data_IF_364528877932
#
_entry.id   IF_364528877932
#
_cell.length_a   1.000
_cell.length_b   1.000
_cell.length_c   1.000
_cell.angle_alpha   90.00
_cell.angle_beta   90.00
_cell.angle_gamma   90.00
#
_symmetry.space_group_name_H-M   'P 1'
#
loop_
_entity.id
_entity.type
_entity.pdbx_description
1 polymer ?
#
# COMPACT_ATOMS: atom_id res chain seq x y z
N UNK A 1 -13.50 10.22 -6.00
CA UNK A 1 -13.42 11.58 -5.50
C UNK A 1 -14.48 12.45 -6.22
N UNK A 2 -15.04 12.87 -7.55
CA UNK A 2 -15.75 13.99 -7.96
C UNK A 2 -17.29 13.83 -6.65
N UNK A 3 -18.18 12.56 -6.72
CA UNK A 3 -18.76 12.19 -5.99
C UNK A 3 -19.34 12.66 -4.36
N UNK A 4 -18.17 12.65 -3.78
CA UNK A 4 -17.82 13.18 -2.16
C UNK A 4 -17.62 14.68 -2.02
N UNK A 5 -17.26 15.10 -2.90
CA UNK A 5 -16.76 16.56 -3.11
C UNK A 5 -17.76 17.29 -3.46
N UNK A 6 -18.84 17.19 -4.24
CA UNK A 6 -20.60 17.29 -4.35
C UNK A 6 -21.48 16.85 -3.32
N UNK A 7 -21.03 16.00 -2.19
CA UNK A 7 -21.60 15.59 -1.01
C UNK A 7 -21.31 16.32 0.11
N UNK A 8 -20.65 17.26 0.04
CA UNK A 8 -19.15 17.65 1.47
C UNK A 8 -18.63 16.77 2.57
N UNK A 9 -18.83 15.56 1.86
CA UNK A 9 -18.13 14.40 3.17
C UNK A 9 -16.20 14.19 3.25
N UNK A 10 -15.80 15.31 2.10
CA UNK A 10 -14.54 15.39 1.79
C UNK A 10 -13.79 16.72 2.16
N UNK A 11 -12.73 17.01 3.21
CA UNK A 11 -12.05 18.21 3.10
C UNK A 11 -10.91 17.86 2.30
N UNK A 12 -10.43 18.82 1.47
CA UNK A 12 -8.72 18.84 0.95
C UNK A 12 -8.39 19.17 1.57
N UNK A 13 -7.05 19.15 2.34
CA UNK A 13 -6.59 19.85 2.43
C UNK A 13 -5.39 19.46 1.59
N UNK A 14 -4.98 21.22 0.99
CA UNK A 14 -4.01 21.32 0.05
C UNK A 14 -2.66 21.27 0.75
N UNK A 15 -1.76 20.29 0.38
CA UNK A 15 -0.36 20.55 0.52
C UNK A 15 0.46 20.06 -0.28
N UNK A 16 1.44 21.54 -0.79
CA UNK A 16 1.86 21.17 -2.04
C UNK A 16 2.09 20.56 -3.26
N UNK A 17 1.64 19.62 -3.40
CA UNK A 17 1.69 18.49 -4.23
C UNK A 17 0.82 17.48 -4.77
N UNK A 18 0.10 17.27 -3.39
CA UNK A 18 -1.12 15.90 -3.62
C UNK A 18 -1.87 16.19 -2.25
N UNK A 19 -3.39 16.29 -3.07
CA UNK A 19 -4.17 16.57 -2.07
C UNK A 19 -4.62 15.98 -1.28
N UNK A 20 -4.62 15.99 0.22
CA UNK A 20 -5.04 15.18 1.05
C UNK A 20 -6.61 15.05 1.51
N UNK A 21 -7.26 14.17 1.86
CA UNK A 21 -9.01 14.35 1.84
C UNK A 21 -8.96 13.54 3.06
N UNK A 22 -8.88 14.27 4.16
CA UNK A 22 -9.66 13.42 5.30
C UNK A 22 -11.18 13.71 4.89
N UNK A 23 -11.53 12.37 5.06
CA UNK A 23 -13.62 12.06 4.94
C UNK A 23 -13.61 11.85 6.69
N UNK A 24 -15.01 13.05 6.74
CA UNK A 24 -15.54 13.04 7.81
C UNK A 24 -16.91 12.47 7.86
N UNK A 25 -16.29 11.05 7.49
CA UNK A 25 -17.54 9.77 7.93
C UNK A 25 -17.37 9.36 9.05
N UNK A 26 -18.45 9.63 9.66
CA UNK A 26 -18.54 8.89 11.00
C UNK A 26 -17.76 7.61 11.32
N UNK A 27 -16.91 7.33 12.01
CA UNK A 27 -16.42 5.86 11.78
C UNK A 27 -16.48 4.32 12.25
N UNK A 28 -17.78 4.53 13.33
CA UNK A 28 -18.37 3.46 13.72
C UNK A 28 -19.29 2.39 13.15
N UNK A 29 -19.63 2.82 11.65
CA UNK A 29 -20.94 2.26 11.63
C UNK A 29 -20.94 1.17 9.55
N UNK A 30 -21.75 0.23 9.51
CA UNK A 30 -21.78 -0.19 8.19
C UNK A 30 -21.62 0.70 7.24
N UNK A 31 -21.85 2.13 7.04
CA UNK A 31 -21.33 3.47 5.92
C UNK A 31 -19.64 3.42 6.04
N UNK A 32 -18.95 3.18 6.92
CA UNK A 32 -17.99 3.37 6.83
C UNK A 32 -17.34 1.77 6.18
N UNK A 33 -18.00 0.54 6.29
CA UNK A 33 -17.46 -0.41 5.94
C UNK A 33 -17.76 -0.42 4.36
N UNK A 34 -19.31 -0.37 4.41
CA UNK A 34 -19.75 0.09 2.74
C UNK A 34 -18.92 1.14 1.85
N UNK A 35 -18.52 1.99 2.38
CA UNK A 35 -17.69 3.08 1.65
C UNK A 35 -16.32 2.51 1.42
N UNK A 36 -16.01 1.31 2.53
CA UNK A 36 -14.21 1.14 2.43
C UNK A 36 -14.36 -0.12 1.74
N UNK A 37 -15.60 -0.68 1.14
CA UNK A 37 -15.29 -1.92 0.55
C UNK A 37 -15.82 -1.37 -1.26
N UNK A 38 -16.48 -0.23 -1.39
CA UNK A 38 -16.33 0.71 -2.93
C UNK A 38 -15.42 1.00 -2.73
N UNK A 39 -14.58 1.31 -1.96
CA UNK A 39 -13.23 2.03 -2.72
C UNK A 39 -12.05 1.00 -2.53
N UNK A 40 -12.49 -0.17 -2.11
CA UNK A 40 -11.29 -1.63 -1.99
C UNK A 40 -11.75 -2.07 -3.63
N UNK A 41 -12.88 -2.26 -4.37
CA UNK A 41 -13.68 -2.18 -5.58
C UNK A 41 -12.70 -1.16 -6.55
N UNK A 42 -12.79 -0.47 -6.49
CA UNK A 42 -12.45 0.67 -7.25
C UNK A 42 -10.89 0.06 -7.79
N UNK A 43 -10.13 0.55 -6.79
CA UNK A 43 -9.00 0.05 -6.66
C UNK A 43 -8.63 -1.41 -6.89
N UNK A 44 -9.18 -2.60 -7.07
CA UNK A 44 -9.36 -3.71 -7.33
C UNK A 44 -10.01 -4.37 -9.09
N UNK A 45 -10.19 -3.30 -9.72
CA UNK A 45 -10.84 -3.23 -10.68
C UNK A 45 -9.95 -2.24 -11.76
N UNK A 46 -8.78 -1.49 -11.33
CA UNK A 46 -8.39 -0.53 -11.76
C UNK A 46 -6.81 -1.55 -11.73
N UNK A 47 -6.09 -1.65 -10.59
CA UNK A 47 -4.85 -2.43 -10.48
C UNK A 47 -5.47 -4.11 -10.86
N UNK A 48 -6.02 -4.67 -10.68
CA UNK A 48 -6.08 -6.23 -11.05
C UNK A 48 -6.05 -6.53 -12.29
N UNK A 49 -6.76 -5.64 -13.93
CA UNK A 49 -6.44 -5.96 -15.11
C UNK A 49 -5.12 -5.87 -15.54
N UNK A 50 -4.52 -4.59 -14.91
CA UNK A 50 -2.78 -4.31 -15.24
C UNK A 50 -2.09 -4.90 -14.61
N UNK A 51 -2.65 -5.73 -14.29
CA UNK A 51 -1.36 -6.70 -13.67
C UNK A 51 -1.62 -8.04 -13.45
N UNK A 52 -3.35 -9.08 -14.19
CA UNK A 52 -3.58 -10.07 -14.32
C UNK A 52 -3.37 -9.98 -15.92
N UNK A 53 -3.26 -8.94 -16.64
CA UNK A 53 -3.53 -9.21 -17.99
C UNK A 53 -2.23 -9.89 -18.79
N UNK A 54 -0.98 -8.94 -17.95
CA UNK A 54 0.45 -9.40 -18.80
C UNK A 54 0.86 -10.70 -18.00
N UNK A 55 0.59 -10.83 -16.95
CA UNK A 55 0.97 -12.03 -15.85
C UNK A 55 0.27 -13.16 -16.93
N UNK A 56 -1.16 -13.08 -17.27
CA UNK A 56 -1.90 -14.27 -18.19
C UNK A 56 -0.77 -14.34 -19.33
N UNK A 57 -0.37 -13.08 -20.09
CA UNK A 57 0.51 -13.23 -21.38
C UNK A 57 1.98 -13.74 -21.05
N UNK A 58 1.93 -14.43 -19.92
CA UNK A 58 3.74 -14.86 -19.68
C UNK A 58 4.88 -14.00 -19.25
N UNK A 59 4.39 -12.32 -19.24
CA UNK A 59 5.21 -10.87 -18.93
C UNK A 59 5.52 -11.13 -17.33
N UNK A 60 6.61 -10.54 -16.80
CA UNK A 60 6.68 -10.02 -16.11
C UNK A 60 6.77 -8.66 -15.62
N UNK A 61 6.09 -8.61 -14.33
CA UNK A 61 5.18 -7.31 -14.34
C UNK A 61 5.83 -7.14 -12.80
N UNK A 62 6.28 -5.63 -12.63
CA UNK A 62 7.29 -5.06 -11.75
C UNK A 62 6.12 -4.13 -11.30
N UNK A 63 5.73 -3.74 -9.95
CA UNK A 63 4.58 -3.00 -9.67
C UNK A 63 5.60 -1.80 -8.82
N UNK A 64 5.49 -0.56 -8.83
CA UNK A 64 5.67 0.52 -7.91
C UNK A 64 4.27 0.88 -7.13
N UNK A 65 4.48 -0.03 -6.02
CA UNK A 65 3.18 0.24 -5.14
C UNK A 65 2.17 -1.11 -5.70
N UNK A 66 1.86 -1.92 -4.70
CA UNK A 66 0.96 -2.87 -4.80
C UNK A 66 -0.18 -3.34 -3.31
N UNK A 67 -0.31 -4.24 -3.82
CA UNK A 67 -1.07 -5.04 -2.41
C UNK A 67 -1.11 -4.19 -0.49
N UNK A 68 0.31 -4.36 -0.77
CA UNK A 68 0.81 -3.58 0.84
C UNK A 68 0.61 -2.06 1.01
N UNK A 69 0.56 -1.06 -0.38
CA UNK A 69 0.40 0.42 -0.35
C UNK A 69 -0.88 -0.16 -0.06
N UNK A 70 -1.93 -0.12 -0.94
CA UNK A 70 -3.47 -0.11 -0.78
C UNK A 70 -4.15 -0.87 0.02
N UNK A 71 -3.55 -1.73 0.96
CA UNK A 71 -3.96 -1.56 2.67
C UNK A 71 -3.33 -0.90 2.99
N UNK A 72 -2.91 -0.49 3.34
CA UNK A 72 -1.49 0.42 4.03
C UNK A 72 -2.56 1.88 4.23
N UNK A 73 -2.63 2.24 3.02
CA UNK A 73 -3.62 3.43 2.64
C UNK A 73 -5.12 3.72 3.44
N UNK A 74 -5.79 2.64 2.79
CA UNK A 74 -6.86 2.00 2.98
C UNK A 74 -7.60 1.84 4.65
N UNK A 75 -6.17 1.40 5.51
CA UNK A 75 -6.59 1.29 6.95
C UNK A 75 -6.11 2.29 7.46
N UNK A 76 -5.28 3.08 7.04
CA UNK A 76 -4.62 4.63 7.41
C UNK A 76 -5.69 5.44 7.42
N UNK A 77 -6.57 5.51 6.25
CA UNK A 77 -7.89 6.37 5.87
C UNK A 77 -8.81 6.40 7.06
N UNK A 78 -9.54 5.01 7.03
CA UNK A 78 -10.58 4.59 8.19
C UNK A 78 -9.69 3.79 9.24
N UNK A 79 -8.65 4.66 10.13
CA UNK A 79 -8.51 4.29 11.09
C UNK A 79 -8.62 2.98 11.56
N UNK A 80 -8.47 1.94 10.71
CA UNK A 80 -8.68 0.50 11.41
C UNK A 80 -7.37 -0.57 11.52
N UNK A 81 -7.85 -1.21 12.18
CA UNK A 81 -6.10 -2.21 12.67
C UNK A 81 -6.63 -3.53 12.11
N UNK A 82 -5.12 -3.75 11.49
CA UNK A 82 -5.07 -5.32 10.85
C UNK A 82 -5.49 -6.81 11.36
N UNK A 83 -6.00 -6.34 12.74
CA UNK A 83 -6.83 -7.72 13.22
C UNK A 83 -8.18 -7.79 12.96
N UNK A 84 -8.69 -6.56 12.69
CA UNK A 84 -10.61 -5.95 12.49
C UNK A 84 -10.85 -6.08 11.00
N UNK A 85 -9.95 -6.61 9.81
CA UNK A 85 -9.76 -5.75 8.87
C UNK A 85 -11.31 -6.47 8.04
N UNK A 86 -12.19 -5.16 7.65
CA UNK A 86 -13.10 -5.19 7.20
C UNK A 86 -13.26 -6.06 5.63
N UNK A 87 -14.57 -5.91 5.06
CA UNK A 87 -14.52 -7.05 4.03
C UNK A 87 -14.18 -6.75 2.98
N UNK A 88 -13.71 -5.19 2.64
CA UNK A 88 -13.25 -4.47 1.63
C UNK A 88 -11.79 -5.15 1.47
N UNK A 89 -11.01 -4.85 2.59
CA UNK A 89 -9.84 -5.62 2.11
C UNK A 89 -9.53 -7.11 2.23
N UNK A 90 -10.34 -7.85 2.31
CA UNK A 90 -10.57 -9.13 1.54
C UNK A 90 -10.53 -9.19 0.31
N UNK A 91 -10.91 -8.43 -0.36
CA UNK A 91 -11.32 -8.27 -1.53
C UNK A 91 -9.40 -8.32 -2.61
N UNK A 92 -8.82 -7.16 -1.42
CA UNK A 92 -7.88 -7.14 -2.38
C UNK A 92 -6.72 -8.55 -2.16
N UNK A 93 -7.25 -9.37 -1.17
CA UNK A 93 -6.53 -10.88 -1.06
C UNK A 93 -6.66 -11.44 -2.17
N UNK A 94 -7.37 -11.57 -3.15
CA UNK A 94 -7.94 -12.14 -4.40
C UNK A 94 -6.72 -11.47 -5.90
N UNK A 95 -6.10 -10.49 -5.03
CA UNK A 95 -4.96 -9.98 -6.29
C UNK A 95 -4.29 -11.34 -6.24
N UNK A 96 -3.31 -11.10 -7.94
CA UNK A 96 -2.15 -12.23 -7.95
C UNK A 96 -1.08 -11.96 -6.32
N UNK A 97 -0.87 -13.18 -5.42
CA UNK A 97 -0.02 -12.57 -5.09
C UNK A 97 1.57 -11.98 -5.38
N UNK A 98 2.52 -11.30 -5.12
CA UNK A 98 3.82 -11.31 -5.87
C UNK A 98 4.70 -12.36 -5.33
N UNK A 99 5.33 -12.78 -6.40
CA UNK A 99 6.23 -13.88 -6.52
C UNK A 99 7.70 -13.31 -5.36
N UNK A 100 7.77 -12.12 -5.30
CA UNK A 100 8.99 -11.35 -4.76
C UNK A 100 8.14 -9.52 -4.34
N UNK A 101 8.45 -9.47 -2.99
CA UNK A 101 8.11 -8.18 -2.72
C UNK A 101 8.97 -7.29 -1.51
N UNK A 102 9.07 -6.82 -2.12
CA UNK A 102 10.01 -5.61 -1.12
C UNK A 102 9.46 -4.24 -0.95
N UNK A 103 9.94 -3.71 0.55
CA UNK A 103 9.44 -2.75 1.24
C UNK A 103 10.80 -2.10 2.13
N UNK A 104 10.92 -1.06 1.40
CA UNK A 104 12.33 -0.38 2.09
C UNK A 104 11.57 0.75 2.80
N UNK A 105 12.18 0.74 4.21
CA UNK A 105 11.89 0.70 5.53
C UNK A 105 12.91 2.19 6.10
N UNK A 106 12.33 3.02 5.99
CA UNK A 106 13.10 4.51 6.44
C UNK A 106 12.62 4.85 7.92
N UNK A 107 12.72 5.22 8.45
CA UNK A 107 12.55 6.48 9.86
C UNK A 107 11.36 7.09 9.54
N UNK A 108 10.31 7.08 10.24
CA UNK A 108 9.40 8.38 9.97
C UNK A 108 9.62 10.03 10.28
N UNK A 109 10.79 9.94 10.77
CA UNK A 109 11.20 11.35 10.94
C UNK A 109 11.75 11.84 9.65
N UNK A 110 13.08 11.11 9.08
CA UNK A 110 13.45 11.29 7.72
C UNK A 110 12.54 11.23 6.74
N UNK A 111 11.38 10.36 6.75
CA UNK A 111 10.41 10.61 5.92
C UNK A 111 9.67 11.84 5.84
N UNK A 112 9.16 12.28 7.12
CA UNK A 112 8.31 13.56 7.40
C UNK A 112 9.59 14.56 6.52
N UNK A 113 10.65 14.52 6.70
CA UNK A 113 12.12 15.29 6.57
C UNK A 113 11.85 15.73 4.98
N UNK A 114 12.07 14.84 4.37
CA UNK A 114 12.22 14.27 2.68
C UNK A 114 10.64 14.80 2.08
N UNK A 115 9.88 14.74 2.67
CA UNK A 115 8.33 14.90 2.33
C UNK A 115 7.56 15.74 3.23
N UNK A 116 7.04 16.67 3.82
CA UNK A 116 6.22 16.92 4.47
C UNK A 116 4.65 16.80 3.90
N UNK A 117 4.15 15.97 3.02
CA UNK A 117 2.93 15.91 2.71
C UNK A 117 1.62 15.24 3.71
N UNK A 118 2.23 14.68 4.70
CA UNK A 118 0.78 15.01 5.51
C UNK A 118 1.44 15.68 6.55
N UNK A 119 0.29 15.79 7.50
CA UNK A 119 0.31 17.04 8.46
C UNK A 119 0.91 17.06 9.34
N UNK A 120 1.49 15.94 9.91
CA UNK A 120 1.76 15.54 11.64
C UNK A 120 2.84 14.17 11.05
N UNK A 121 4.06 13.63 12.12
CA UNK A 121 4.86 13.02 12.40
C UNK A 121 4.15 11.80 12.56
N UNK A 122 2.81 11.98 13.48
CA UNK A 122 2.13 10.52 13.93
C UNK A 122 1.41 10.11 12.84
N UNK A 123 0.86 10.55 11.79
CA UNK A 123 0.38 10.05 10.44
C UNK A 123 1.71 9.30 9.49
N UNK A 124 2.74 9.78 9.75
CA UNK A 124 3.77 9.18 9.10
C UNK A 124 4.01 8.03 10.38
N UNK A 125 3.95 8.04 11.34
CA UNK A 125 4.77 6.73 12.23
C UNK A 125 3.39 6.01 12.04
N UNK A 126 2.05 5.99 12.21
CA UNK A 126 1.12 4.99 12.04
C UNK A 126 1.10 4.31 10.62
N UNK A 127 1.68 4.92 9.71
CA UNK A 127 1.52 3.83 8.78
C UNK A 127 2.56 3.26 8.65
N UNK A 128 3.91 3.61 9.02
CA UNK A 128 5.23 2.97 9.38
C UNK A 128 4.68 1.40 10.47
N UNK A 129 4.28 1.77 11.46
CA UNK A 129 3.22 1.15 12.12
C UNK A 129 2.72 -0.20 11.47
N UNK A 130 2.07 0.38 10.44
CA UNK A 130 0.86 -0.99 9.91
C UNK A 130 1.95 -1.39 8.34
N UNK A 131 2.92 -1.09 8.17
CA UNK A 131 3.88 -1.16 6.90
C UNK A 131 4.72 -2.39 7.48
N UNK A 132 4.86 -1.95 8.93
CA UNK A 132 5.61 -3.28 9.54
C UNK A 132 4.67 -4.28 9.87
N UNK A 133 3.90 -4.39 10.35
CA UNK A 133 2.99 -5.52 10.47
C UNK A 133 2.34 -5.82 9.27
N UNK A 134 2.05 -5.65 8.56
CA UNK A 134 1.71 -5.91 7.11
C UNK A 134 2.76 -6.77 6.55
N UNK A 135 3.31 -6.45 6.39
CA UNK A 135 5.06 -6.60 5.53
C UNK A 135 5.12 -8.23 6.26
N UNK A 136 5.23 -8.21 7.38
CA UNK A 136 5.20 -9.74 8.31
C UNK A 136 3.89 -10.76 7.73
N UNK A 137 3.18 -10.09 7.72
CA UNK A 137 1.80 -11.33 7.84
C UNK A 137 1.73 -11.50 5.93
N UNK A 138 2.43 -10.67 5.11
CA UNK A 138 2.55 -11.06 3.78
C UNK A 138 3.82 -11.38 2.68
N UNK A 139 4.42 -11.84 3.90
CA UNK A 139 5.66 -12.54 3.99
C UNK A 139 7.26 -11.09 2.55
N UNK A 140 6.44 -10.08 2.84
CA UNK A 140 7.17 -9.23 2.23
C UNK A 140 8.69 -9.00 2.62
N UNK A 141 9.70 -8.80 2.10
CA UNK A 141 11.18 -8.64 2.07
C UNK A 141 11.40 -7.13 2.79
N UNK A 142 11.33 -6.82 3.93
CA UNK A 142 12.39 -5.54 4.67
C UNK A 142 13.70 -5.24 4.17
N UNK A 143 13.80 -4.07 3.57
CA UNK A 143 15.27 -3.50 3.04
C UNK A 143 15.07 -2.63 3.98
N UNK A 144 16.56 -2.17 4.72
CA UNK A 144 16.74 -0.88 5.39
C UNK A 144 16.79 0.30 4.43
N UNK A 145 16.05 1.60 4.43
CA UNK A 145 16.30 2.38 3.48
C UNK A 145 17.36 3.42 4.15
N UNK A 146 17.84 3.38 5.13
CA UNK A 146 19.13 4.02 5.38
C UNK A 146 20.50 3.39 4.74
N UNK A 147 20.40 2.33 3.42
CA UNK A 147 21.72 2.20 3.07
C UNK A 147 21.19 2.89 2.02
N UNK A 148 22.50 2.79 0.92
CA UNK A 148 22.68 3.34 -0.17
C UNK A 148 21.22 2.99 -1.33
N UNK A 149 21.23 3.57 -2.45
CA UNK A 149 20.60 3.60 -3.33
C UNK A 149 21.40 1.83 -3.86
N UNK A 150 22.51 1.93 -4.42
CA UNK A 150 23.53 0.93 -4.79
C UNK A 150 23.15 -0.12 -3.76
N UNK A 151 23.28 -0.16 -2.32
CA UNK A 151 23.19 -1.51 -1.86
C UNK A 151 21.89 -2.19 -1.95
N UNK A 152 21.05 -1.05 -1.53
CA UNK A 152 19.13 -1.61 -1.80
C UNK A 152 19.35 -2.38 -3.33
N UNK A 153 19.80 -1.68 -4.15
CA UNK A 153 19.70 -2.28 -5.78
C UNK A 153 20.41 -3.78 -5.67
N UNK A 154 21.83 -3.69 -5.27
CA UNK A 154 22.20 -5.16 -5.26
C UNK A 154 21.55 -6.04 -3.86
N UNK A 155 20.63 -5.51 -3.19
CA UNK A 155 20.49 -6.88 -2.21
C UNK A 155 19.26 -7.43 -2.68
N UNK A 156 18.53 -6.16 -3.55
CA UNK A 156 17.50 -7.00 -4.39
C UNK A 156 17.55 -8.08 -5.61
N UNK A 157 18.69 -7.48 -6.63
CA UNK A 157 19.03 -8.52 -7.66
C UNK A 157 19.51 -9.61 -6.97
N UNK A 158 20.04 -9.47 -5.87
CA UNK A 158 20.67 -10.88 -4.97
C UNK A 158 19.83 -11.40 -5.48
N UNK A 159 18.70 -11.02 -4.05
CA UNK A 159 17.53 -12.25 -3.83
C UNK A 159 16.62 -12.49 -5.17
N UNK A 160 16.55 -11.81 -6.50
CA UNK A 160 15.81 -12.24 -7.58
C UNK A 160 16.39 -13.79 -8.47
N UNK A 161 17.80 -13.11 -8.11
CA UNK A 161 18.75 -13.60 -9.09
C UNK A 161 18.79 -15.07 -8.20
N UNK A 162 18.90 -15.36 -7.27
CA UNK A 162 18.95 -16.66 -6.48
C UNK A 162 17.52 -17.38 -6.36
N UNK A 163 16.35 -16.54 -6.32
CA UNK A 163 15.22 -17.11 -6.65
C UNK A 163 14.65 -17.80 -7.82
N UNK A 164 15.58 -17.02 -8.53
CA UNK A 164 15.20 -17.57 -10.35
C UNK A 164 16.24 -18.66 -10.48
N UNK A 165 17.63 -19.07 -9.98
CA UNK A 165 18.37 -20.54 -10.01
C UNK A 165 17.31 -21.23 -9.15
N UNK A 166 16.70 -20.96 -7.98
CA UNK A 166 16.11 -22.07 -7.37
C UNK A 166 14.97 -22.40 -8.15
N UNK A 167 14.04 -21.47 -9.18
CA UNK A 167 12.99 -22.42 -9.86
C UNK A 167 13.19 -23.28 -11.21
N UNK A 168 14.87 -23.16 -11.98
CA UNK A 168 15.33 -23.46 -12.88
C UNK A 168 15.58 -25.01 -12.60
N UNK A 169 15.82 -25.28 -10.86
CA UNK A 169 16.19 -26.69 -10.90
C UNK A 169 15.35 -27.91 -10.44
N UNK A 170 13.99 -27.61 -10.78
CA UNK A 170 13.19 -27.98 -10.09
C UNK A 170 11.68 -28.33 -11.57
#
# INVERSE_FOLDING_TARGET
>A
MTILRRLGYAEVHPTSSIGFVETRISQKGALASLWSTLTQVDNFIKTGPMVMIPLMLGHTVICDRYVLDLMVEGMADLKDQPGRTRFGFKLLRFLPRPQQAFLVRVDPRVAFERKPDMPTLSHFRARAELYNELADRMGVTVLDGSMSPEAIHNEIWRRISKDRMAGVAG
#
